data_IF_176953779006
#
_entry.id   IF_176953779006
#
_cell.length_a   1.000
_cell.length_b   1.000
_cell.length_c   1.000
_cell.angle_alpha   90.00
_cell.angle_beta   90.00
_cell.angle_gamma   90.00
#
_symmetry.space_group_name_H-M   'P 1'
#
loop_
_entity.id
_entity.type
_entity.pdbx_description
1 polymer ?
#
# COMPACT_ATOMS: atom_id res chain seq x y z
N UNK A 1 14.54 -13.35 2.74
CA UNK A 1 14.09 -12.94 1.33
C UNK A 1 13.09 -13.09 1.10
N UNK A 2 11.90 -12.26 -0.02
CA UNK A 2 10.79 -12.58 -0.21
C UNK A 2 10.83 -11.81 -1.38
N UNK A 3 10.06 -12.61 -2.57
CA UNK A 3 9.62 -11.86 -3.73
C UNK A 3 8.32 -11.79 -4.11
N UNK A 4 7.84 -10.92 -4.30
CA UNK A 4 6.48 -10.89 -5.13
C UNK A 4 6.31 -10.35 -6.14
N UNK A 5 5.69 -11.28 -7.07
CA UNK A 5 5.54 -10.63 -8.39
C UNK A 5 4.41 -10.38 -8.89
N UNK A 6 4.09 -9.21 -9.79
CA UNK A 6 2.81 -8.96 -10.08
C UNK A 6 1.90 -9.13 -9.12
N UNK A 7 2.18 -8.52 -7.76
CA UNK A 7 0.81 -8.72 -7.14
C UNK A 7 -0.31 -7.52 -7.48
N UNK A 8 -1.28 -8.49 -7.66
CA UNK A 8 -2.93 -7.48 -7.60
C UNK A 8 -3.68 -7.68 -6.22
N UNK A 9 -4.48 -6.72 -5.74
CA UNK A 9 -5.15 -7.14 -4.64
C UNK A 9 -6.46 -6.30 -4.92
N UNK A 10 -7.29 -6.31 -5.06
CA UNK A 10 -8.59 -5.94 -5.10
C UNK A 10 -9.65 -5.92 -3.81
N UNK A 11 -10.19 -5.06 -3.61
CA UNK A 11 -11.38 -5.32 -3.05
C UNK A 11 -12.72 -4.35 -3.08
N UNK A 12 -14.12 -4.54 -2.54
CA UNK A 12 -14.76 -3.99 -2.72
C UNK A 12 -15.23 -2.82 -1.97
N UNK A 13 -15.56 -2.07 -2.14
CA UNK A 13 -16.01 -0.80 -0.91
C UNK A 13 -17.04 -0.12 -1.51
N UNK A 14 -18.14 -0.57 -0.95
CA UNK A 14 -19.85 -0.39 -0.92
C UNK A 14 -19.79 -1.16 -2.36
N UNK A 15 -20.62 -0.04 -3.42
CA UNK A 15 -20.71 -0.90 -4.87
C UNK A 15 -19.17 -0.64 -5.71
N UNK A 16 -18.43 0.11 -4.94
CA UNK A 16 -16.80 0.21 -5.92
C UNK A 16 -15.86 -0.77 -5.49
N UNK A 17 -15.29 -1.14 -6.80
CA UNK A 17 -13.91 -1.90 -6.74
C UNK A 17 -12.79 -0.98 -6.76
N UNK A 18 -12.10 -1.49 -5.33
CA UNK A 18 -10.68 -0.33 -5.37
C UNK A 18 -9.75 -1.65 -5.82
N UNK A 19 -8.49 -0.83 -6.25
CA UNK A 19 -7.55 -1.80 -6.20
C UNK A 19 -6.48 -1.25 -5.15
N UNK A 20 -6.37 -1.63 -4.58
CA UNK A 20 -5.30 -1.41 -3.33
C UNK A 20 -4.01 -2.20 -3.37
N UNK A 21 -3.53 -2.64 -4.92
CA UNK A 21 -2.69 -3.10 -5.42
C UNK A 21 -3.07 -3.57 -6.72
N UNK A 22 -2.20 -3.34 -7.65
CA UNK A 22 -2.43 -3.34 -9.30
C UNK A 22 -0.77 -3.32 -9.56
N UNK A 23 -0.25 -4.98 -9.99
CA UNK A 23 0.63 -5.14 -10.46
C UNK A 23 2.09 -5.13 -9.93
N UNK A 24 1.65 -5.06 -8.52
CA UNK A 24 3.09 -4.67 -7.95
C UNK A 24 4.49 -5.76 -7.67
N UNK A 25 5.29 -5.28 -8.00
CA UNK A 25 6.69 -6.36 -7.63
C UNK A 25 7.29 -5.72 -6.64
N UNK A 26 7.85 -6.30 -5.71
CA UNK A 26 8.47 -6.36 -4.49
C UNK A 26 9.53 -7.07 -4.07
N UNK A 27 10.38 -6.59 -3.32
CA UNK A 27 11.64 -7.73 -3.12
C UNK A 27 11.99 -6.89 -1.94
N UNK A 28 11.86 -8.02 -1.03
CA UNK A 28 12.28 -7.64 0.27
C UNK A 28 13.35 -8.21 0.91
N UNK A 29 15.00 -7.54 0.93
CA UNK A 29 15.74 -8.12 1.35
C UNK A 29 15.84 -8.30 2.84
N UNK A 30 17.20 -9.20 3.28
CA UNK A 30 17.05 -8.92 4.71
C UNK A 30 17.82 -8.28 5.43
N UNK A 31 17.18 -7.32 5.96
CA UNK A 31 17.97 -6.33 7.24
C UNK A 31 16.84 -4.71 6.61
N UNK A 32 16.26 -5.28 5.34
CA UNK A 32 14.63 -4.28 4.83
C UNK A 32 13.91 -3.34 5.91
N UNK A 33 14.15 -2.85 6.70
CA UNK A 33 12.92 -2.89 7.52
C UNK A 33 11.86 -1.97 7.15
N UNK A 34 10.54 -2.87 6.68
CA UNK A 34 9.60 -1.70 6.16
C UNK A 34 9.02 -0.49 6.65
N UNK A 35 10.42 0.85 6.34
CA UNK A 35 10.18 2.25 6.40
C UNK A 35 8.38 2.54 6.90
N UNK A 36 7.88 2.39 8.20
CA UNK A 36 6.70 2.97 8.24
C UNK A 36 6.60 4.23 8.48
N UNK A 37 6.25 4.81 6.95
CA UNK A 37 5.82 6.83 6.91
C UNK A 37 5.23 6.68 5.39
N UNK A 38 4.03 7.27 5.74
CA UNK A 38 4.07 8.73 5.80
C UNK A 38 3.22 9.16 6.87
N UNK A 39 3.68 10.33 8.01
CA UNK A 39 2.98 11.01 8.88
C UNK A 39 1.64 11.57 7.85
N UNK A 40 0.63 11.04 8.31
CA UNK A 40 -0.51 11.72 7.75
C UNK A 40 -0.54 13.51 7.59
N UNK A 41 -0.71 14.45 7.32
CA UNK A 41 -1.22 15.69 7.06
C UNK A 41 -2.13 15.69 8.25
N UNK A 42 -2.11 15.96 9.03
CA UNK A 42 -3.56 16.27 10.22
C UNK A 42 -4.08 17.49 9.99
N UNK A 43 -5.63 16.78 9.31
CA UNK A 43 -6.33 17.97 8.74
C UNK A 43 -6.64 19.31 9.13
N UNK A 44 -5.80 20.24 8.35
CA UNK A 44 -6.27 22.03 9.10
C UNK A 44 -7.86 22.22 8.81
N UNK A 45 -8.28 21.99 9.54
CA UNK A 45 -9.42 22.23 9.81
C UNK A 45 -9.64 23.75 8.99
N UNK A 46 -11.05 23.93 8.35
CA UNK A 46 -11.18 25.06 7.89
C UNK A 46 -11.84 26.08 9.03
N UNK A 47 -11.54 27.02 9.04
CA UNK A 47 -12.47 27.89 10.08
C UNK A 47 -13.83 28.86 8.93
#
# INVERSE_FOLDING_TARGET
MYHLRNVTKRYTRGKDTVHALDGVDLTIGDGDGLGTAPTWPRSAKPG
#
